data_IF_488821715876
#
_entry.id   IF_488821715876
#
_cell.length_a   1.000
_cell.length_b   1.000
_cell.length_c   1.000
_cell.angle_alpha   90.00
_cell.angle_beta   90.00
_cell.angle_gamma   90.00
#
_symmetry.space_group_name_H-M   'P 1'
#
loop_
_entity.id
_entity.type
_entity.pdbx_description
1 polymer ?
#
# COMPACT_ATOMS: atom_id res chain seq x y z
N UNK A 1 13.42 -6.13 -22.19
CA UNK A 1 14.24 -7.44 -21.70
C UNK A 1 13.49 -7.80 -20.59
N UNK A 2 11.84 -7.18 -19.55
CA UNK A 2 11.40 -7.82 -19.08
C UNK A 2 10.03 -8.00 -19.59
N UNK A 3 9.69 -8.88 -20.20
CA UNK A 3 8.40 -9.36 -20.61
C UNK A 3 7.68 -10.06 -20.10
N UNK A 4 6.89 -9.63 -19.40
CA UNK A 4 5.97 -10.99 -18.70
C UNK A 4 6.17 -11.92 -17.94
N UNK A 5 7.13 -11.84 -17.03
CA UNK A 5 7.96 -12.89 -16.44
C UNK A 5 7.11 -12.92 -14.57
N UNK A 6 6.96 -14.11 -13.93
CA UNK A 6 6.05 -13.60 -12.86
C UNK A 6 7.24 -13.55 -11.46
N UNK A 7 6.89 -12.37 -10.64
CA UNK A 7 8.03 -12.73 -9.86
C UNK A 7 7.55 -13.45 -8.10
N UNK A 8 8.02 -14.09 -7.63
CA UNK A 8 8.07 -15.36 -6.63
C UNK A 8 7.86 -14.21 -5.29
N UNK A 9 6.65 -13.83 -4.46
CA UNK A 9 6.73 -13.21 -3.34
C UNK A 9 7.49 -13.60 -2.12
N UNK A 10 8.19 -13.50 -1.43
CA UNK A 10 9.22 -13.88 -0.57
C UNK A 10 8.63 -14.29 0.46
N UNK A 11 7.76 -13.93 0.81
CA UNK A 11 6.79 -15.37 2.28
C UNK A 11 5.48 -15.59 1.70
N UNK A 12 4.25 -15.40 1.19
CA UNK A 12 3.78 -15.90 0.53
C UNK A 12 3.75 -17.06 -0.44
N UNK A 13 4.95 -16.87 -1.23
CA UNK A 13 5.15 -17.68 -2.89
C UNK A 13 4.41 -17.71 -3.72
N UNK A 14 3.71 -16.51 -3.67
CA UNK A 14 2.32 -16.57 -4.77
C UNK A 14 3.23 -15.88 -5.75
N UNK A 15 3.19 -16.14 -6.99
CA UNK A 15 3.13 -15.33 -8.34
C UNK A 15 2.25 -13.95 -8.30
N UNK A 16 3.45 -13.45 -8.61
CA UNK A 16 2.87 -12.07 -8.81
C UNK A 16 3.10 -11.59 -10.46
N UNK A 17 2.08 -10.96 -10.93
CA UNK A 17 2.43 -10.16 -12.31
C UNK A 17 2.96 -9.10 -12.49
N UNK A 18 3.74 -8.89 -13.41
CA UNK A 18 4.50 -7.67 -13.57
C UNK A 18 3.86 -6.64 -14.32
N UNK A 19 3.66 -5.76 -13.68
CA UNK A 19 2.44 -4.78 -14.92
C UNK A 19 3.84 -3.62 -15.24
N UNK A 20 3.27 -3.28 -16.43
CA UNK A 20 4.04 -2.24 -16.97
C UNK A 20 2.74 -0.87 -17.38
N UNK A 21 3.06 0.36 -16.80
CA UNK A 21 2.53 1.82 -16.41
C UNK A 21 3.35 2.80 -16.54
N UNK A 22 3.31 3.67 -17.74
CA UNK A 22 4.39 4.76 -17.82
C UNK A 22 4.26 5.94 -16.99
N UNK A 23 3.06 5.55 -16.16
CA UNK A 23 2.74 6.77 -15.53
C UNK A 23 2.82 6.77 -13.89
N UNK A 24 2.83 5.46 -13.33
CA UNK A 24 3.10 5.35 -11.86
C UNK A 24 4.55 5.30 -11.62
N UNK A 25 5.71 5.37 -12.51
CA UNK A 25 7.11 4.90 -11.82
C UNK A 25 8.15 5.75 -12.27
N UNK A 26 8.67 6.94 -11.73
CA UNK A 26 9.59 7.68 -12.39
C UNK A 26 10.75 6.85 -12.45
N UNK A 27 11.63 6.24 -13.45
CA UNK A 27 12.60 5.79 -13.50
C UNK A 27 13.60 6.64 -13.03
N UNK A 28 13.97 7.77 -12.92
CA UNK A 28 14.85 8.47 -12.22
C UNK A 28 14.94 8.20 -11.21
N UNK A 29 13.62 8.02 -10.00
CA UNK A 29 13.74 7.21 -8.74
C UNK A 29 14.26 6.03 -8.51
N UNK A 30 15.20 5.46 -7.76
CA UNK A 30 15.81 4.43 -6.93
C UNK A 30 15.59 3.49 -7.74
N UNK A 31 15.60 2.42 -8.20
CA UNK A 31 15.67 1.13 -9.22
C UNK A 31 14.35 1.25 -10.57
N UNK A 32 13.76 1.78 -10.80
CA UNK A 32 12.62 2.45 -11.35
C UNK A 32 11.82 1.21 -11.35
N UNK A 33 11.67 -0.01 -10.15
CA UNK A 33 10.30 -0.52 -9.91
C UNK A 33 9.70 -0.02 -8.66
N UNK A 34 8.10 -0.51 -8.49
CA UNK A 34 7.95 -0.14 -7.08
C UNK A 34 6.86 -1.53 -6.81
N UNK A 35 7.07 -1.79 -5.63
CA UNK A 35 5.63 -2.41 -5.28
C UNK A 35 4.07 -2.36 -5.25
N UNK A 36 3.38 -3.14 -5.53
CA UNK A 36 2.04 -2.09 -6.37
C UNK A 36 1.00 -2.94 -4.75
N UNK A 37 -0.02 -2.22 -4.31
CA UNK A 37 -0.52 -2.71 -3.21
C UNK A 37 -1.91 -2.17 -2.99
N UNK A 38 -3.10 -2.67 -4.11
CA UNK A 38 -4.28 -2.19 -4.31
C UNK A 38 -5.06 -1.64 -3.33
N UNK A 39 -5.08 -2.77 -2.22
CA UNK A 39 -5.79 -2.01 -1.02
C UNK A 39 -5.73 -1.23 0.20
N UNK A 40 -4.04 -0.45 0.41
CA UNK A 40 -3.34 0.09 0.63
C UNK A 40 -3.03 1.28 0.37
N UNK A 41 -3.03 1.51 -0.80
CA UNK A 41 -2.26 3.10 -1.07
C UNK A 41 -3.93 3.32 -2.62
N UNK A 42 -3.45 4.52 -2.31
CA UNK A 42 -4.88 5.02 -3.54
C UNK A 42 -4.04 5.20 -4.95
N UNK A 43 -3.06 5.20 -5.26
CA UNK A 43 -2.46 5.21 -6.61
C UNK A 43 -2.40 4.02 -6.99
N UNK A 44 -1.82 2.74 -6.64
CA UNK A 44 -1.64 1.64 -7.05
C UNK A 44 -3.60 0.87 -6.47
N UNK A 45 -4.62 1.47 -6.28
CA UNK A 45 -5.73 1.54 -6.92
C UNK A 45 -6.32 1.57 -7.80
N UNK A 46 -6.30 2.50 -8.66
CA UNK A 46 -6.28 3.33 -9.97
C UNK A 46 -5.44 2.56 -10.80
N UNK A 47 -4.01 2.34 -10.43
CA UNK A 47 -3.64 1.33 -11.63
C UNK A 47 -4.20 -0.15 -11.42
N UNK A 48 -4.32 -0.93 -10.48
CA UNK A 48 -5.29 -2.12 -10.31
C UNK A 48 -6.44 -2.24 -10.99
N UNK A 49 -6.81 -0.93 -10.99
CA UNK A 49 -8.61 -0.78 -11.92
C UNK A 49 -8.40 -0.38 -13.33
N UNK A 50 -7.26 -0.20 -13.61
CA UNK A 50 -6.73 -0.24 -15.46
C UNK A 50 -6.19 -1.42 -15.50
N UNK A 51 -5.19 -2.35 -14.97
CA UNK A 51 -4.69 -3.33 -15.77
C UNK A 51 -5.33 -4.78 -14.44
N UNK A 52 -6.38 -4.83 -14.12
CA UNK A 52 -7.72 -5.79 -13.63
C UNK A 52 -6.70 -6.82 -12.66
N UNK A 53 -5.36 -6.51 -12.29
CA UNK A 53 -4.69 -7.53 -11.07
C UNK A 53 -5.52 -8.20 -10.15
N UNK A 54 -5.05 -8.03 -8.16
CA UNK A 54 -6.02 -8.65 -7.57
C UNK A 54 -6.08 -7.94 -6.29
N UNK A 55 -7.28 -7.79 -5.91
CA UNK A 55 -7.05 -7.02 -4.57
C UNK A 55 -7.20 -7.69 -3.21
N UNK A 56 -6.13 -8.16 -2.59
CA UNK A 56 -5.58 -8.32 -1.38
C UNK A 56 -6.13 -7.64 -0.41
N UNK A 57 -6.43 -7.74 0.86
CA UNK A 57 -6.57 -7.13 2.04
C UNK A 57 -5.68 -7.73 3.36
N UNK A 58 -4.69 -7.16 4.04
CA UNK A 58 -3.98 -7.60 5.17
C UNK A 58 -4.61 -7.07 6.58
N UNK A 59 -5.00 -5.93 6.55
CA UNK A 59 -5.16 -5.62 7.48
C UNK A 59 -6.69 -5.45 8.26
N UNK A 60 -6.82 -5.72 9.71
CA UNK A 60 -8.29 -6.06 10.48
C UNK A 60 -8.42 -4.11 10.84
N UNK A 61 -9.60 -4.34 11.06
CA UNK A 61 -10.52 -3.35 11.85
C UNK A 61 -9.52 -2.94 12.97
N UNK A 62 -8.83 -3.16 13.67
CA UNK A 62 -8.01 -3.22 14.82
C UNK A 62 -6.57 -2.49 14.55
N UNK A 63 -6.38 -2.62 13.49
CA UNK A 63 -5.09 -2.14 12.51
C UNK A 63 -3.70 -3.11 12.89
N UNK A 64 -4.36 -4.29 13.12
CA UNK A 64 -3.46 -5.83 13.58
C UNK A 64 -3.37 -6.65 12.26
N UNK A 65 -2.33 -7.12 11.61
CA UNK A 65 -2.38 -7.99 10.47
C UNK A 65 -3.06 -9.26 10.24
N UNK A 66 -4.22 -9.64 9.19
CA UNK A 66 -4.83 -10.53 9.43
C UNK A 66 -4.20 -12.34 8.90
N UNK A 67 -5.27 -13.11 8.58
CA UNK A 67 -4.35 -14.87 7.71
C UNK A 67 -3.44 -14.19 7.17
N UNK A 68 -3.95 -13.25 5.69
CA UNK A 68 -3.02 -13.24 4.45
C UNK A 68 -1.91 -12.96 4.77
N UNK A 69 -1.32 -12.29 5.98
CA UNK A 69 0.33 -12.06 6.71
C UNK A 69 0.83 -13.13 6.89
N UNK A 70 0.46 -14.74 7.08
CA UNK A 70 1.22 -15.42 7.27
C UNK A 70 1.86 -15.41 8.73
N UNK A 71 2.98 -15.60 8.73
CA UNK A 71 3.41 -15.40 9.86
C UNK A 71 4.17 -14.54 11.20
N UNK A 72 3.42 -13.05 10.70
CA UNK A 72 3.02 -12.09 10.69
C UNK A 72 1.30 -11.81 11.37
N UNK A 73 0.76 -12.83 11.25
CA UNK A 73 -0.48 -12.45 11.73
C UNK A 73 -0.63 -11.90 13.13
N UNK A 74 -1.40 -10.94 13.87
CA UNK A 74 -1.42 -10.66 14.62
C UNK A 74 -0.67 -9.23 15.09
N UNK A 75 0.02 -8.67 14.45
CA UNK A 75 1.11 -7.86 14.73
C UNK A 75 0.33 -6.53 14.34
N UNK A 76 0.82 -6.03 14.89
CA UNK A 76 0.48 -4.29 14.93
C UNK A 76 1.82 -4.03 13.52
N UNK A 77 1.30 -2.84 12.37
CA UNK A 77 1.96 -2.71 11.33
C UNK A 77 3.27 -2.03 11.68
N UNK A 78 3.34 -1.41 12.84
CA UNK A 78 4.82 -1.03 12.61
C UNK A 78 5.49 -2.51 13.63
N UNK A 79 4.82 -3.30 14.41
CA UNK A 79 5.91 -4.37 15.27
C UNK A 79 6.20 -5.03 13.68
N UNK A 80 5.24 -5.60 13.20
CA UNK A 80 5.30 -6.05 11.65
C UNK A 80 5.97 -5.82 10.78
N UNK A 81 6.50 -4.32 10.02
CA UNK A 81 7.71 -3.77 9.17
C UNK A 81 9.09 -3.87 10.19
N UNK A 82 9.40 -3.90 11.33
CA UNK A 82 10.54 -4.51 11.94
C UNK A 82 10.56 -5.66 12.01
N UNK A 83 9.92 -6.98 12.19
CA UNK A 83 9.94 -8.17 11.98
C UNK A 83 10.11 -8.57 10.46
N UNK A 84 9.46 -8.15 9.63
CA UNK A 84 9.73 -8.26 8.38
C UNK A 84 11.18 -7.54 7.44
N UNK A 85 11.85 -6.45 8.40
CA UNK A 85 12.90 -6.55 7.95
C UNK A 85 14.08 -7.11 8.11
N UNK A 86 13.92 -8.05 9.79
CA UNK A 86 14.85 -8.51 9.80
C UNK A 86 14.96 -9.90 9.24
N UNK A 87 13.23 -10.48 9.28
CA UNK A 87 13.48 -11.60 8.09
C UNK A 87 14.22 -11.59 6.94
N UNK A 88 13.76 -10.56 6.07
CA UNK A 88 14.47 -10.15 4.79
C UNK A 88 16.03 -10.18 4.94
N UNK A 89 16.43 -9.89 5.99
CA UNK A 89 18.03 -9.78 6.56
C UNK A 89 18.57 -11.40 6.77
N UNK A 90 17.70 -12.06 7.25
CA UNK A 90 18.32 -13.69 7.52
C UNK A 90 17.75 -14.33 6.64
N UNK A 91 16.71 -14.22 5.09
CA UNK A 91 16.46 -14.51 4.22
C UNK A 91 17.94 -13.71 3.07
N UNK A 92 18.82 -12.88 3.30
CA UNK A 92 19.83 -12.51 2.86
C UNK A 92 19.06 -11.81 1.31
N UNK A 93 17.59 -11.26 1.49
CA UNK A 93 17.00 -10.46 0.46
C UNK A 93 17.33 -8.87 0.59
N UNK A 94 17.43 -8.41 1.69
CA UNK A 94 17.90 -6.98 2.57
C UNK A 94 19.14 -6.44 1.52
N UNK A 95 18.66 -5.49 0.86
CA UNK A 95 20.22 -4.74 -0.19
C UNK A 95 20.40 -3.67 1.21
N UNK A 96 19.75 -2.43 1.21
CA UNK A 96 19.92 -1.06 2.01
C UNK A 96 19.04 -0.58 2.26
N UNK A 97 18.94 0.79 2.97
CA UNK A 97 18.08 1.30 3.56
C UNK A 97 18.69 3.11 3.46
N UNK A 98 17.49 4.04 2.82
CA UNK A 98 18.39 5.38 2.49
C UNK A 98 16.97 6.05 3.32
N UNK A 99 17.32 7.34 3.52
CA UNK A 99 16.44 8.65 4.24
C UNK A 99 15.54 8.85 3.47
N UNK A 100 14.41 8.67 2.94
CA UNK A 100 13.34 9.72 2.01
C UNK A 100 12.50 10.65 2.88
N UNK A 101 12.51 11.74 3.06
CA UNK A 101 11.31 12.61 2.94
C UNK A 101 10.31 12.33 2.31
N UNK A 102 8.91 11.68 3.02
CA UNK A 102 7.48 11.55 2.83
C UNK A 102 7.04 12.56 3.62
N UNK A 103 5.50 12.38 2.91
CA UNK A 103 4.22 13.29 3.81
C UNK A 103 3.45 11.93 4.34
N UNK A 104 2.28 11.99 5.67
CA UNK A 104 2.19 11.35 6.40
C UNK A 104 0.90 11.62 6.79
N UNK A 105 0.07 11.37 6.73
CA UNK A 105 -1.38 11.28 7.30
C UNK A 105 -1.47 11.23 8.53
N UNK A 106 -2.48 12.35 9.52
CA UNK A 106 -1.87 12.07 10.63
C UNK A 106 -3.52 12.32 10.79
N UNK A 107 -4.01 11.73 11.60
CA UNK A 107 -5.91 12.32 12.61
C UNK A 107 -5.29 13.77 13.41
N UNK A 108 -5.87 14.58 13.23
CA UNK A 108 -6.35 15.79 13.80
C UNK A 108 -6.75 15.40 15.54
N UNK A 109 -7.08 14.69 15.76
CA UNK A 109 -7.49 14.33 16.92
C UNK A 109 -7.24 13.56 17.66
N UNK A 110 -6.68 12.07 17.38
CA UNK A 110 -5.73 11.37 18.17
C UNK A 110 -4.30 11.35 18.29
N UNK A 111 -3.36 12.18 16.82
CA UNK A 111 -2.07 12.54 16.68
C UNK A 111 -1.51 11.01 15.89
N UNK A 112 -2.77 10.25 16.00
CA UNK A 112 -2.18 8.50 15.05
C UNK A 112 -2.26 8.75 13.36
N UNK A 113 -1.33 7.83 13.33
CA UNK A 113 -0.75 7.85 12.00
C UNK A 113 -2.20 7.47 11.34
N UNK A 114 -2.86 7.87 9.92
CA UNK A 114 -3.28 7.11 9.11
C UNK A 114 -3.26 6.29 7.93
N UNK A 115 -4.30 4.89 8.29
CA UNK A 115 -4.03 4.11 7.31
C UNK A 115 -4.84 3.94 6.48
N UNK A 116 -4.49 3.80 5.34
CA UNK A 116 -5.68 3.45 3.95
C UNK A 116 -6.26 1.95 4.23
N UNK A 117 -7.45 2.02 3.85
CA UNK A 117 -8.01 0.46 4.46
C UNK A 117 -9.61 0.91 3.50
N UNK A 118 -9.42 -0.62 2.54
CA UNK A 118 -10.62 -0.82 1.63
C UNK A 118 -12.21 -1.04 2.34
N UNK A 119 -13.38 -0.48 2.60
CA UNK A 119 -13.91 -0.40 3.03
C UNK A 119 -15.34 -0.05 2.26
N UNK A 120 -16.78 -1.25 2.54
CA UNK A 120 -17.70 -0.21 2.00
C UNK A 120 -18.37 0.98 2.55
N UNK A 121 -18.16 2.05 1.69
CA UNK A 121 -18.32 3.18 2.64
C UNK A 121 -19.80 3.79 1.67
N UNK A 122 -20.59 4.89 2.49
CA UNK A 122 -21.47 5.51 2.09
C UNK A 122 -21.00 7.22 1.94
N UNK A 123 -20.81 7.40 -0.02
CA UNK A 123 -20.76 8.77 -0.13
C UNK A 123 -22.17 9.64 -1.11
N UNK A 124 -22.08 10.51 -1.04
CA UNK A 124 -22.76 11.76 -0.91
C UNK A 124 -22.13 11.95 -2.94
N UNK A 125 -22.88 11.66 -3.62
CA UNK A 125 -22.45 12.24 -4.91
C UNK A 125 -22.58 14.04 -5.05
N UNK A 126 -21.82 14.39 -4.96
CA UNK A 126 -21.51 16.43 -5.39
C UNK A 126 -20.72 16.20 -6.60
N UNK A 127 -21.65 17.64 -7.11
CA UNK A 127 -21.34 17.80 -8.77
C UNK A 127 -20.01 17.76 -9.52
N UNK A 128 -18.94 17.89 -8.47
CA UNK A 128 -17.71 18.18 -8.90
C UNK A 128 -16.99 16.64 -8.94
N UNK A 129 -17.68 15.41 -8.63
CA UNK A 129 -17.10 13.90 -8.38
C UNK A 129 -17.70 13.17 -9.52
N UNK A 130 -18.06 13.45 -11.04
CA UNK A 130 -18.12 12.97 -11.80
C UNK A 130 -17.21 11.76 -12.53
N UNK A 131 -15.87 11.45 -11.61
CA UNK A 131 -14.82 10.48 -12.40
C UNK A 131 -14.87 8.95 -11.41
N UNK A 132 -16.48 8.91 -10.76
CA UNK A 132 -16.08 7.48 -9.90
C UNK A 132 -17.76 6.83 -10.61
N UNK A 133 -16.68 5.83 -11.79
CA UNK A 133 -18.09 5.37 -12.30
C UNK A 133 -18.47 4.27 -11.47
N UNK A 134 -19.96 4.03 -11.85
CA UNK A 134 -20.76 3.11 -10.83
C UNK A 134 -20.46 1.73 -11.10
N UNK A 135 -20.49 1.04 -10.37
CA UNK A 135 -20.61 -0.80 -10.02
C UNK A 135 -21.88 -1.10 -10.42
N UNK A 136 -22.25 -2.29 -11.40
CA UNK A 136 -23.76 -2.71 -11.30
C UNK A 136 -24.33 -3.24 -10.24
N UNK A 137 -24.41 -2.70 -9.06
CA UNK A 137 -25.44 -3.20 -7.92
C UNK A 137 -25.74 -1.95 -6.90
N UNK A 138 -26.97 -1.98 -6.71
CA UNK A 138 -27.48 -0.63 -5.96
C UNK A 138 -26.72 -0.40 -4.68
N UNK A 139 -26.81 0.86 -4.03
CA UNK A 139 -26.65 0.67 -2.47
C UNK A 139 -25.25 0.89 -1.80
N UNK A 140 -24.19 0.29 -2.33
CA UNK A 140 -22.79 -0.19 -2.01
C UNK A 140 -21.60 0.62 -2.88
N UNK A 141 -20.91 1.99 -2.53
CA UNK A 141 -19.86 2.02 -3.19
C UNK A 141 -18.39 1.69 -2.15
N UNK A 142 -17.34 0.75 -2.71
CA UNK A 142 -16.72 0.85 -2.52
C UNK A 142 -15.43 1.84 -1.63
N UNK A 143 -15.60 2.47 -1.25
CA UNK A 143 -14.91 3.88 -0.52
C UNK A 143 -14.06 3.72 -0.19
N UNK A 144 -12.88 4.45 0.12
CA UNK A 144 -11.86 4.69 1.13
C UNK A 144 -12.12 4.83 2.89
N UNK A 145 -12.27 4.00 3.74
CA UNK A 145 -12.39 4.42 4.96
C UNK A 145 -11.22 4.51 5.67
N UNK A 146 -11.35 5.81 6.21
CA UNK A 146 -9.79 5.75 7.30
C UNK A 146 -10.63 5.39 8.68
N UNK A 147 -9.70 4.20 8.90
CA UNK A 147 -9.83 3.77 10.57
C UNK A 147 -10.00 5.01 11.31
N UNK A 148 -11.18 5.23 11.72
CA UNK A 148 -11.56 5.98 12.64
C UNK A 148 -10.45 7.05 13.37
N UNK A 149 -10.26 8.44 12.93
CA UNK A 149 -11.57 9.35 12.97
C UNK A 149 -10.95 11.01 12.06
N UNK A 150 -11.70 10.71 11.27
CA UNK A 150 -11.70 12.58 10.49
C UNK A 150 -10.58 12.60 9.86
N UNK A 151 -10.50 12.27 7.75
CA UNK A 151 -9.41 12.95 7.27
C UNK A 151 -9.80 13.75 5.91
N UNK A 152 -9.46 14.93 6.02
CA UNK A 152 -9.06 15.62 4.65
C UNK A 152 -8.67 15.01 3.54
N UNK A 153 -8.92 15.53 2.47
CA UNK A 153 -8.48 14.96 1.14
C UNK A 153 -7.28 16.10 1.13
N UNK A 154 -6.14 15.11 0.40
CA UNK A 154 -5.00 14.98 0.25
C UNK A 154 -4.46 14.20 -0.76
N UNK A 155 -4.31 14.18 -2.54
CA UNK A 155 -3.81 13.76 -3.35
C UNK A 155 -1.73 13.04 -3.21
N UNK A 156 -0.86 12.36 -2.38
CA UNK A 156 0.24 12.20 -2.68
C UNK A 156 0.94 11.18 -3.46
N UNK A 157 1.87 10.70 -4.25
CA UNK A 157 1.99 10.16 -5.02
C UNK A 157 2.91 8.54 -4.39
N UNK A 158 2.25 7.62 -4.96
CA UNK A 158 3.44 6.37 -5.44
C UNK A 158 3.68 5.75 -3.65
N UNK A 159 3.48 4.99 -3.33
CA UNK A 159 3.62 4.33 -2.04
C UNK A 159 5.08 3.35 -1.86
N UNK A 160 6.02 3.92 -1.41
CA UNK A 160 7.03 2.94 -1.45
C UNK A 160 7.34 2.68 -0.06
N UNK A 161 7.41 1.15 0.38
CA UNK A 161 7.69 0.82 1.80
C UNK A 161 8.55 1.37 2.46
N UNK A 162 8.36 2.19 3.63
CA UNK A 162 8.66 3.44 4.07
C UNK A 162 9.16 3.12 5.57
N UNK A 163 10.02 3.21 6.81
CA UNK A 163 10.44 2.46 8.22
C UNK A 163 10.69 4.05 8.74
N UNK A 164 9.96 4.43 9.65
CA UNK A 164 10.05 5.59 10.87
C UNK A 164 11.87 4.81 11.56
N UNK A 165 12.66 5.88 11.79
CA UNK A 165 13.44 5.57 12.64
C UNK A 165 13.82 6.70 13.50
N UNK A 166 14.61 6.44 14.32
CA UNK A 166 14.68 8.19 15.62
C UNK A 166 15.23 9.01 14.61
N UNK A 167 15.76 8.82 13.41
CA UNK A 167 16.39 9.89 12.79
C UNK A 167 15.60 10.25 11.47
N UNK A 168 14.15 9.96 11.76
CA UNK A 168 13.35 10.32 10.20
C UNK A 168 12.92 9.41 9.25
N UNK A 169 12.42 8.99 8.52
CA UNK A 169 12.04 8.27 7.80
C UNK A 169 12.61 7.66 6.50
N UNK A 170 13.16 5.85 5.93
CA UNK A 170 13.88 5.40 5.23
C UNK A 170 13.13 4.52 4.64
N UNK A 171 13.42 4.66 2.98
CA UNK A 171 13.16 3.70 2.14
C UNK A 171 13.84 2.29 2.61
N UNK A 172 13.28 1.68 2.25
CA UNK A 172 13.82 -0.08 2.36
C UNK A 172 14.10 -0.17 0.70
N UNK A 173 15.17 -1.38 0.72
CA UNK A 173 15.64 -1.64 -1.05
C UNK A 173 15.86 -3.37 -0.57
N UNK A 174 15.24 -3.80 -1.19
CA UNK A 174 15.17 -5.42 -1.24
C UNK A 174 15.37 -6.25 -2.60
N UNK A 175 16.27 -7.07 -2.69
CA UNK A 175 16.04 -7.94 -3.82
C UNK A 175 14.44 -8.08 -4.35
N UNK A 176 14.05 -8.90 -5.51
CA UNK A 176 12.58 -9.29 -5.75
C UNK A 176 13.15 -10.85 -6.21
#
# INVERSE_FOLDING_TARGET
>A
HIQAKYVVHSFSHRRLPIIIDDGLVDPSFGKGTVKITPAHDFNDYEVRKRHNAEFIDILNDDGTLNENAGRFKGFRHFQARRAIVDALKEMGLYIDTKDNPMIIPICSLSGEIIEPLMKPQWLSQTASSRSNQRLPNKDCSVGWAASRTGASRVSCGGVTACQRTSSGWRRLIFKM
#
